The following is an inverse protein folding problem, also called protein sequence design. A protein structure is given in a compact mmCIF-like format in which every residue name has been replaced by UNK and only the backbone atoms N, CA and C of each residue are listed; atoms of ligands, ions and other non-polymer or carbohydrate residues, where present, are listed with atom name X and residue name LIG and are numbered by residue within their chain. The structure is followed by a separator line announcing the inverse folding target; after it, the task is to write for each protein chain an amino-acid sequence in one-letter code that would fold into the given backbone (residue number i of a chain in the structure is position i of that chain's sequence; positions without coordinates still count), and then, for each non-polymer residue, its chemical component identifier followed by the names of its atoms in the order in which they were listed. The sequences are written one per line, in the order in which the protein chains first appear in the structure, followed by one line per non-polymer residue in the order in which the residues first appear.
data_IF_228230308832
#
_entry.id   IF_228230308832
#
_cell.length_a   1.000
_cell.length_b   1.000
_cell.length_c   1.000
_cell.angle_alpha   90.00
_cell.angle_beta   90.00
_cell.angle_gamma   90.00
#
_symmetry.space_group_name_H-M   'P 1'
#
loop_
_entity.id
_entity.type
_entity.pdbx_description
1 polymer ?
#
# COMPACT_ATOMS: atom_id res chain seq x y z
N UNK A 1 -11.74 9.53 8.19
CA UNK A 1 -11.65 8.20 7.19
C UNK A 1 -10.13 8.42 7.05
N UNK A 2 -8.74 7.39 7.64
CA UNK A 2 -7.75 7.36 7.61
C UNK A 2 -7.22 6.72 6.04
N UNK A 3 -6.51 7.63 4.84
CA UNK A 3 -6.80 7.36 3.47
C UNK A 3 -4.33 6.45 3.37
N UNK A 4 -3.86 6.60 4.52
CA UNK A 4 -2.77 5.62 4.70
C UNK A 4 -3.09 4.13 5.55
N UNK A 5 -3.40 3.51 5.35
CA UNK A 5 -3.59 2.19 6.14
C UNK A 5 -3.11 1.00 5.43
N UNK A 6 -1.86 1.43 4.67
CA UNK A 6 -0.73 0.57 4.25
C UNK A 6 0.46 1.80 3.32
N UNK A 7 1.04 1.83 4.11
CA UNK A 7 2.62 3.01 3.04
C UNK A 7 3.49 1.65 2.73
N UNK A 8 3.95 2.09 1.85
CA UNK A 8 4.71 1.81 0.79
C UNK A 8 5.70 2.51 1.04
N UNK A 9 7.08 2.15 1.65
CA UNK A 9 8.12 3.33 1.58
C UNK A 9 9.19 3.01 0.30
N UNK A 10 9.32 4.40 -0.50
CA UNK A 10 10.32 4.27 -1.43
C UNK A 10 11.19 5.64 -1.26
N UNK A 11 12.37 5.66 -1.78
CA UNK A 11 13.62 6.29 -1.73
C UNK A 11 13.53 6.83 -3.34
N UNK A 12 13.79 7.98 -3.58
CA UNK A 12 13.71 9.03 -5.11
C UNK A 12 13.99 9.95 -4.40
N UNK A 13 14.96 10.39 -5.65
CA UNK A 13 15.66 12.15 -6.00
C UNK A 13 14.45 12.58 -6.77
N UNK A 14 13.40 12.58 -6.46
CA UNK A 14 12.29 13.50 -7.29
C UNK A 14 13.04 15.28 -7.17
N UNK A 15 12.77 15.56 -8.30
CA UNK A 15 12.33 17.09 -8.04
C UNK A 15 11.08 17.41 -8.88
N UNK A 16 9.93 17.63 -8.33
CA UNK A 16 8.57 18.37 -8.57
C UNK A 16 8.63 19.32 -9.77
N UNK A 17 8.79 19.26 -10.89
CA UNK A 17 8.71 20.19 -11.80
C UNK A 17 8.00 21.60 -12.01
N UNK A 18 7.84 22.47 -12.75
CA UNK A 18 6.97 23.74 -12.02
C UNK A 18 5.29 23.91 -13.30
N UNK A 19 5.63 22.41 -14.60
CA UNK A 19 4.61 22.64 -15.29
C UNK A 19 4.06 21.64 -14.47
N UNK A 20 4.20 20.75 -13.44
CA UNK A 20 3.64 19.29 -13.00
C UNK A 20 1.88 19.49 -13.01
N UNK A 21 1.19 20.51 -12.69
CA UNK A 21 0.13 20.85 -12.91
C UNK A 21 -0.64 20.09 -14.51
N UNK A 22 0.06 20.88 -15.22
CA UNK A 22 -0.36 20.63 -16.67
C UNK A 22 -0.01 19.23 -16.99
N UNK A 23 1.18 18.85 -16.75
CA UNK A 23 1.58 17.28 -16.70
C UNK A 23 0.53 16.36 -15.87
N UNK A 24 -0.11 16.57 -15.04
CA UNK A 24 -1.04 16.02 -14.25
C UNK A 24 -2.22 16.15 -15.02
N UNK A 25 -2.86 17.35 -15.61
CA UNK A 25 -3.97 17.07 -16.13
C UNK A 25 -3.95 16.85 -17.80
N UNK A 26 -3.03 16.46 -18.40
CA UNK A 26 -2.75 16.08 -19.26
C UNK A 26 -3.12 14.60 -19.33
N UNK A 27 -2.69 13.63 -17.93
CA UNK A 27 -3.04 12.04 -17.73
C UNK A 27 -4.05 12.15 -16.87
N UNK A 28 -5.20 13.40 -16.52
CA UNK A 28 -6.23 13.25 -15.84
C UNK A 28 -7.10 12.03 -16.15
N UNK A 29 -8.14 11.87 -14.80
CA UNK A 29 -9.21 11.12 -14.87
C UNK A 29 -10.20 11.15 -13.93
N UNK A 30 -11.53 11.74 -14.52
CA UNK A 30 -12.43 12.16 -13.64
C UNK A 30 -13.88 11.04 -14.14
N UNK A 31 -13.70 10.12 -14.21
CA UNK A 31 -14.39 8.44 -14.29
C UNK A 31 -14.50 8.24 -15.47
N UNK A 32 -15.07 7.01 -15.95
CA UNK A 32 -15.18 6.30 -16.83
C UNK A 32 -16.41 6.82 -18.01
N UNK A 33 -16.65 7.36 -18.87
CA UNK A 33 -17.50 7.78 -19.64
C UNK A 33 -18.39 5.82 -19.54
N UNK A 34 -19.70 6.55 -20.58
CA UNK A 34 -20.76 5.08 -20.84
C UNK A 34 -20.27 3.96 -21.93
N UNK A 35 -19.06 4.45 -22.34
CA UNK A 35 -18.87 3.46 -22.96
C UNK A 35 -17.78 2.57 -22.40
N UNK A 36 -17.04 3.37 -21.35
CA UNK A 36 -15.65 2.95 -21.65
C UNK A 36 -15.68 2.16 -20.57
N UNK A 37 -14.85 0.72 -20.98
CA UNK A 37 -14.46 -0.94 -19.77
C UNK A 37 -13.99 -0.17 -18.90
N UNK A 38 -13.07 0.77 -18.92
CA UNK A 38 -11.05 0.71 -18.09
C UNK A 38 -11.02 2.32 -18.14
N UNK A 39 -10.22 2.88 -17.59
CA UNK A 39 -10.02 4.26 -17.38
C UNK A 39 -8.98 4.73 -15.83
N UNK A 40 -7.96 5.33 -16.03
CA UNK A 40 -7.56 5.53 -14.94
C UNK A 40 -6.68 7.21 -15.43
N UNK A 41 -6.39 7.36 -14.19
CA UNK A 41 -5.03 8.63 -14.47
C UNK A 41 -5.50 9.41 -13.08
N UNK A 42 -5.18 10.70 -13.39
CA UNK A 42 -4.98 11.37 -11.92
C UNK A 42 -6.41 11.61 -11.42
N UNK A 43 -6.82 11.67 -10.25
CA UNK A 43 -8.14 12.21 -10.09
C UNK A 43 -7.80 13.65 -9.06
N UNK A 44 -8.62 14.35 -8.83
CA UNK A 44 -8.94 15.67 -7.98
C UNK A 44 -9.15 14.94 -6.39
N UNK A 45 -7.72 16.16 -5.73
CA UNK A 45 -8.17 16.46 -4.35
C UNK A 45 -8.37 17.42 -4.42
N UNK A 46 -9.95 17.67 -3.56
CA UNK A 46 -10.44 19.34 -3.57
C UNK A 46 -10.46 19.19 -4.79
N UNK A 47 -10.14 20.95 -5.16
CA UNK A 47 -10.57 21.32 -6.58
C UNK A 47 -9.35 20.91 -7.51
N UNK A 48 -7.97 20.62 -7.25
CA UNK A 48 -6.73 20.35 -7.94
C UNK A 48 -6.67 19.11 -7.95
N UNK A 49 -5.41 18.36 -8.98
CA UNK A 49 -4.87 17.33 -8.98
C UNK A 49 -3.53 16.71 -8.07
N UNK A 50 -3.02 17.82 -7.57
CA UNK A 50 -2.06 17.79 -6.34
C UNK A 50 -2.57 18.81 -5.45
N UNK A 51 -2.10 18.34 -3.73
CA UNK A 51 -2.14 19.00 -2.80
C UNK A 51 -0.89 19.44 -2.25
N UNK A 52 -0.39 20.62 -2.46
CA UNK A 52 0.96 21.14 -1.96
C UNK A 52 1.21 21.73 -0.75
N UNK A 53 1.59 20.68 0.37
CA UNK A 53 1.94 21.65 1.99
C UNK A 53 3.42 21.79 2.26
N UNK A 54 3.90 22.66 2.59
CA UNK A 54 5.68 22.64 3.26
C UNK A 54 6.50 21.33 2.66
N UNK A 55 6.42 21.66 1.20
CA UNK A 55 7.47 21.34 0.48
C UNK A 55 7.00 19.51 -0.07
N UNK A 56 5.78 19.45 0.79
CA UNK A 56 5.20 17.91 0.06
C UNK A 56 3.99 17.96 -0.64
N UNK A 57 3.75 16.75 -1.34
CA UNK A 57 2.98 16.98 -2.19
C UNK A 57 2.20 15.33 -2.34
N UNK A 58 1.12 15.93 -2.28
CA UNK A 58 -0.06 14.53 -1.91
C UNK A 58 -0.79 14.78 -3.70
N UNK A 59 -0.57 13.29 -3.89
CA UNK A 59 -1.80 13.00 -5.57
C UNK A 59 -2.36 11.72 -5.79
N UNK A 60 -3.25 11.56 -6.28
CA UNK A 60 -3.89 10.43 -5.58
C UNK A 60 -4.44 9.75 -7.55
N UNK A 61 -3.75 8.81 -7.66
CA UNK A 61 -4.19 8.34 -8.87
C UNK A 61 -5.82 7.37 -8.65
N UNK A 62 -6.46 7.31 -9.74
CA UNK A 62 -7.44 6.32 -9.40
C UNK A 62 -7.52 5.75 -11.23
N UNK A 63 -8.39 4.25 -10.55
CA UNK A 63 -8.46 3.09 -11.80
C UNK A 63 -9.59 2.95 -11.54
N UNK A 64 -10.38 2.87 -12.69
CA UNK A 64 -12.07 2.43 -13.01
C UNK A 64 -12.13 1.32 -13.93
N UNK A 65 -12.65 0.11 -13.50
CA UNK A 65 -12.96 -0.87 -14.44
C UNK A 65 -14.56 -1.31 -13.97
N UNK A 66 -15.39 -1.57 -15.28
CA UNK A 66 -16.76 -1.70 -15.35
C UNK A 66 -16.36 -3.53 -15.65
N UNK A 67 -16.84 -4.11 -14.87
CA UNK A 67 -16.74 -5.80 -15.22
C UNK A 67 -18.23 -5.94 -15.28
N UNK A 68 -18.79 -6.79 -16.34
CA UNK A 68 -20.12 -7.70 -16.61
C UNK A 68 -19.67 -8.63 -15.60
N UNK A 69 -21.07 -9.13 -15.32
CA UNK A 69 -21.26 -9.96 -14.09
C UNK A 69 -21.31 -11.50 -14.53
N UNK A 70 -20.13 -12.33 -14.76
CA UNK A 70 -19.99 -13.80 -15.83
C UNK A 70 -21.34 -14.56 -15.90
N UNK A 71 -22.48 -14.34 -14.52
CA UNK A 71 -23.33 -15.36 -14.88
C UNK A 71 -24.22 -14.86 -15.28
N UNK A 72 -24.60 -13.69 -15.51
CA UNK A 72 -25.24 -12.68 -16.51
C UNK A 72 -25.17 -12.47 -17.95
N UNK A 73 -23.84 -12.71 -18.10
CA UNK A 73 -23.21 -12.48 -19.48
C UNK A 73 -23.65 -14.01 -20.14
N UNK A 74 -23.12 -15.76 -19.26
CA UNK A 74 -23.50 -17.03 -19.26
C UNK A 74 -24.71 -17.40 -19.50
N UNK A 75 -25.59 -16.34 -18.93
CA UNK A 75 -27.47 -16.79 -18.93
C UNK A 75 -28.21 -16.32 -20.30
N UNK A 76 -27.55 -14.90 -20.24
CA UNK A 76 -28.15 -14.19 -21.73
C UNK A 76 -27.42 -15.05 -22.95
N UNK A 77 -25.87 -15.58 -23.31
CA UNK A 77 -25.89 -16.77 -23.80
C UNK A 77 -26.09 -17.67 -24.40
N UNK A 78 -26.44 -18.45 -23.05
CA UNK A 78 -27.02 -19.64 -23.43
C UNK A 78 -28.80 -19.38 -23.58
N UNK A 79 -29.55 -18.14 -23.38
CA UNK A 79 -30.88 -17.81 -23.57
C UNK A 79 -30.64 -17.97 -25.25
N UNK A 80 -29.71 -17.26 -26.01
CA UNK A 80 -29.82 -17.24 -27.38
C UNK A 80 -29.11 -18.68 -27.94
N UNK A 81 -28.13 -19.20 -27.73
CA UNK A 81 -28.00 -20.60 -27.88
C UNK A 81 -29.42 -21.32 -27.82
N UNK A 82 -30.04 -21.39 -26.91
CA UNK A 82 -31.03 -22.23 -27.25
C UNK A 82 -32.05 -21.78 -27.98
N UNK A 83 -32.36 -20.13 -28.94
CA UNK A 83 -33.13 -19.69 -29.48
C UNK A 83 -32.39 -19.86 -31.25
N UNK A 84 -31.16 -20.01 -30.90
CA UNK A 84 -30.69 -20.63 -32.13
C UNK A 84 -30.44 -22.26 -32.47
N UNK A 85 -30.83 -22.99 -31.38
CA UNK A 85 -31.08 -24.00 -31.83
C UNK A 85 -32.63 -24.56 -31.97
N UNK A 86 -33.69 -23.80 -31.50
CA UNK A 86 -34.92 -23.88 -31.39
C UNK A 86 -35.34 -23.67 -33.28
N UNK A 87 -34.45 -22.67 -33.54
CA UNK A 87 -34.16 -22.20 -35.02
C UNK A 87 -33.61 -22.87 -35.85
N UNK A 88 -33.46 -24.32 -35.77
CA UNK A 88 -32.65 -25.14 -36.37
C UNK A 88 -31.09 -24.83 -36.91
N UNK A 89 -31.12 -24.13 -36.11
CA UNK A 89 -29.38 -23.42 -36.37
C UNK A 89 -28.33 -24.10 -36.12
N UNK A 90 -27.04 -24.36 -36.31
CA UNK A 90 -26.10 -25.20 -35.90
C UNK A 90 -25.29 -24.22 -35.43
N UNK A 91 -25.02 -24.65 -33.79
CA UNK A 91 -23.98 -23.85 -32.78
C UNK A 91 -22.34 -24.28 -33.07
N UNK A 92 -21.89 -23.45 -33.83
CA UNK A 92 -20.50 -23.51 -33.78
C UNK A 92 -19.48 -22.81 -32.85
N UNK A 93 -18.50 -22.97 -32.11
CA UNK A 93 -17.60 -22.83 -31.16
C UNK A 93 -17.94 -21.21 -31.58
N UNK A 94 -17.53 -20.51 -33.10
CA UNK A 94 -17.42 -19.18 -33.30
C UNK A 94 -18.66 -18.62 -32.85
N UNK A 95 -20.11 -19.34 -32.88
CA UNK A 95 -21.41 -18.74 -32.81
C UNK A 95 -21.34 -18.57 -31.34
N UNK A 96 -21.06 -19.33 -30.52
CA UNK A 96 -21.08 -19.28 -29.53
C UNK A 96 -19.97 -17.91 -28.82
N UNK A 97 -19.22 -18.11 -29.40
CA UNK A 97 -18.34 -16.62 -29.22
C UNK A 97 -18.69 -15.47 -29.43
N UNK A 98 -19.09 -15.40 -30.86
CA UNK A 98 -20.13 -14.04 -30.62
C UNK A 98 -21.47 -13.69 -30.01
N UNK A 99 -22.00 -15.06 -29.01
CA UNK A 99 -22.99 -14.93 -28.56
C UNK A 99 -22.78 -15.05 -26.80
N UNK A 100 -21.53 -14.98 -26.77
CA UNK A 100 -21.02 -14.55 -25.50
C UNK A 100 -20.46 -13.15 -25.84
N UNK A 101 -19.65 -12.34 -26.76
CA UNK A 101 -19.49 -11.00 -26.83
C UNK A 101 -20.61 -10.24 -27.23
N UNK A 102 -21.74 -10.58 -27.61
CA UNK A 102 -22.46 -9.91 -27.92
C UNK A 102 -23.68 -9.44 -26.46
N UNK A 103 -23.39 -10.42 -25.33
CA UNK A 103 -24.07 -10.41 -24.14
C UNK A 103 -23.27 -9.79 -23.13
N UNK A 104 -22.10 -10.11 -23.78
CA UNK A 104 -21.14 -9.60 -22.80
C UNK A 104 -21.51 -7.30 -22.63
N UNK A 105 -21.33 -7.59 -24.11
CA UNK A 105 -21.67 -6.09 -24.69
C UNK A 105 -23.36 -5.83 -24.10
N UNK A 106 -24.15 -6.20 -23.95
CA UNK A 106 -25.08 -5.77 -23.16
C UNK A 106 -25.31 -5.76 -21.46
N UNK A 107 -24.38 -6.53 -21.09
CA UNK A 107 -24.44 -6.33 -19.63
C UNK A 107 -23.71 -5.72 -18.86
N UNK A 108 -22.74 -5.35 -19.64
CA UNK A 108 -21.23 -4.32 -19.40
C UNK A 108 -22.03 -2.85 -19.09
N UNK A 109 -23.33 -2.54 -19.64
CA UNK A 109 -23.70 -1.40 -19.82
C UNK A 109 -24.66 -0.84 -18.50
N UNK A 110 -24.99 -2.48 -17.50
CA UNK A 110 -25.22 -2.39 -16.28
C UNK A 110 -24.50 -2.71 -15.47
N UNK A 111 -23.27 -2.90 -15.73
CA UNK A 111 -22.50 -3.58 -14.53
C UNK A 111 -21.80 -2.43 -13.85
N UNK A 112 -21.70 -3.22 -12.52
CA UNK A 112 -21.48 -1.94 -11.48
C UNK A 112 -19.32 -1.12 -11.64
N UNK A 113 -19.27 0.09 -11.10
CA UNK A 113 -18.16 0.03 -11.55
C UNK A 113 -17.31 -0.07 -10.43
N UNK A 114 -16.24 -0.33 -10.32
CA UNK A 114 -14.86 -1.16 -9.43
C UNK A 114 -13.99 0.44 -9.81
N UNK A 115 -13.92 1.42 -8.69
CA UNK A 115 -12.73 2.01 -8.48
C UNK A 115 -11.33 1.82 -7.44
N UNK A 116 -10.09 1.98 -7.82
CA UNK A 116 -9.13 1.78 -7.00
C UNK A 116 -8.74 2.93 -6.75
N UNK A 117 -8.25 3.57 -6.01
CA UNK A 117 -7.52 4.92 -5.40
C UNK A 117 -6.03 4.76 -4.70
N UNK A 118 -5.14 4.98 -5.21
CA UNK A 118 -3.56 5.11 -4.83
C UNK A 118 -3.40 6.47 -3.87
N UNK A 119 -2.83 7.03 -3.03
CA UNK A 119 -2.46 8.06 -2.87
C UNK A 119 -0.98 8.14 -2.80
N UNK A 120 -0.38 8.87 -3.65
CA UNK A 120 1.49 9.05 -3.57
C UNK A 120 1.68 10.44 -2.67
N UNK A 121 2.18 10.17 -1.35
CA UNK A 121 2.87 11.81 -0.78
C UNK A 121 4.02 11.11 -1.05
N UNK A 122 4.83 12.48 -1.72
CA UNK A 122 5.81 13.29 -2.08
C UNK A 122 6.64 13.96 -1.51
N UNK A 123 7.87 13.65 -0.60
CA UNK A 123 8.62 14.33 0.23
C UNK A 123 10.08 14.90 -0.37
N UNK A 124 10.35 15.31 -1.29
CA UNK A 124 11.66 15.74 -2.05
C UNK A 124 12.76 16.26 -0.93
N UNK A 125 12.62 16.89 0.38
CA UNK A 125 13.82 16.65 0.97
C UNK A 125 13.82 15.80 1.96
N UNK A 126 13.50 14.79 1.89
CA UNK A 126 13.45 13.59 2.72
C UNK A 126 14.12 12.35 1.22
N UNK A 127 14.02 12.78 -0.05
CA UNK A 127 14.05 11.56 -0.59
C UNK A 127 13.23 10.66 -0.66
N UNK A 128 12.11 10.89 0.06
CA UNK A 128 11.23 10.35 0.11
C UNK A 128 9.81 9.93 -0.66
N UNK A 129 9.68 8.25 -0.87
CA UNK A 129 7.62 8.64 -1.41
C UNK A 129 7.14 7.56 -0.92
N UNK A 130 5.71 7.93 -0.39
CA UNK A 130 5.20 6.74 0.00
C UNK A 130 3.81 6.55 -0.50
N UNK A 131 3.19 5.39 -0.96
CA UNK A 131 2.25 4.80 -1.83
C UNK A 131 1.93 4.44 -1.22
N UNK A 132 0.38 4.55 -1.12
CA UNK A 132 -0.98 4.24 0.24
C UNK A 132 -2.41 3.47 -1.17
N UNK A 133 -2.23 2.23 -1.41
CA UNK A 133 -2.81 1.20 -1.34
C UNK A 133 -3.41 -0.08 -1.35
N UNK A 134 -4.35 -0.61 -1.50
CA UNK A 134 -4.71 -2.20 -1.32
C UNK A 134 -3.59 -2.89 -1.43
N UNK A 135 -2.98 -3.13 -2.59
CA UNK A 135 -1.95 -4.15 -3.17
C UNK A 135 -0.55 -3.62 -3.60
N UNK A 136 0.73 -4.35 -3.55
CA UNK A 136 1.89 -3.60 -3.28
C UNK A 136 1.87 -3.14 -5.74
N UNK A 137 1.41 -4.18 -6.10
CA UNK A 137 0.85 -4.81 -7.38
C UNK A 137 0.55 -2.73 -7.90
N UNK A 138 -1.16 -2.30 -6.89
CA UNK A 138 -1.75 -1.12 -6.97
C UNK A 138 -0.75 0.20 -7.31
N UNK A 139 0.26 -0.01 -6.16
CA UNK A 139 1.10 1.03 -5.90
C UNK A 139 2.28 1.03 -7.36
N UNK A 140 2.18 0.07 -7.44
CA UNK A 140 3.66 0.20 -8.68
C UNK A 140 2.82 0.80 -9.94
N UNK A 141 1.62 0.18 -10.15
CA UNK A 141 0.66 0.98 -11.42
C UNK A 141 0.74 2.45 -11.27
N UNK A 142 0.36 3.01 -10.07
CA UNK A 142 0.38 4.73 -9.62
C UNK A 142 1.91 5.24 -9.81
N UNK A 143 3.07 4.40 -9.25
CA UNK A 143 4.29 4.78 -9.78
C UNK A 143 4.95 4.79 -11.02
N UNK A 144 4.16 3.76 -11.51
CA UNK A 144 4.40 3.99 -13.38
C UNK A 144 3.80 4.85 -14.08
N UNK A 145 2.28 5.15 -13.35
CA UNK A 145 1.92 6.01 -14.06
C UNK A 145 2.55 7.67 -13.98
N UNK A 146 3.32 7.94 -12.65
CA UNK A 146 3.59 9.23 -12.19
C UNK A 146 4.97 9.32 -12.70
N UNK A 147 5.97 7.90 -13.47
CA UNK A 147 6.92 8.02 -13.99
C UNK A 147 6.70 8.38 -15.40
N UNK A 148 5.46 7.81 -16.17
CA UNK A 148 5.32 8.78 -17.28
C UNK A 148 5.22 10.12 -17.52
N UNK A 149 4.02 10.46 -16.12
CA UNK A 149 3.95 11.42 -16.14
C UNK A 149 5.00 13.07 -15.92
N UNK A 150 5.90 12.15 -15.73
CA UNK A 150 7.48 13.23 -15.11
C UNK A 150 8.71 13.02 -16.69
N UNK A 151 8.09 11.71 -17.33
CA UNK A 151 9.18 11.33 -18.03
C UNK A 151 10.09 10.10 -18.02
N UNK A 152 10.54 10.81 -16.26
CA UNK A 152 11.68 9.54 -15.79
C UNK A 152 11.29 9.49 -14.23
N UNK A 153 11.45 8.64 -13.44
CA UNK A 153 11.17 8.56 -12.04
C UNK A 153 12.36 7.97 -11.85
N UNK A 154 13.48 8.13 -10.42
CA UNK A 154 14.16 7.32 -10.16
C UNK A 154 13.48 6.83 -8.86
N UNK A 155 13.10 5.63 -7.96
CA UNK A 155 12.78 5.64 -7.03
C UNK A 155 12.81 3.93 -7.01
N UNK A 156 13.28 3.27 -5.94
CA UNK A 156 13.21 2.26 -5.73
C UNK A 156 12.54 1.86 -3.89
N UNK A 157 12.49 0.36 -3.68
CA UNK A 157 12.12 0.43 -2.28
C UNK A 157 12.89 0.32 -0.87
N UNK A 158 12.51 1.29 0.14
CA UNK A 158 13.02 1.17 1.24
C UNK A 158 13.02 0.02 1.89
N UNK A 159 14.33 0.07 2.38
CA UNK A 159 15.01 -1.21 3.21
C UNK A 159 14.87 -3.02 2.53
N UNK A 160 15.97 -3.75 3.55
CA UNK A 160 16.18 -4.51 2.58
C UNK A 160 15.64 -5.65 3.60
N UNK A 161 14.24 -6.15 2.40
CA UNK A 161 13.56 -7.26 3.59
C UNK A 161 14.32 -8.35 4.19
N UNK A 162 15.17 -9.17 3.68
CA UNK A 162 15.80 -10.09 4.12
C UNK A 162 16.77 -9.95 5.46
N UNK A 163 17.25 -8.20 5.46
CA UNK A 163 17.82 -7.95 6.26
C UNK A 163 17.31 -7.40 7.85
N UNK A 164 15.67 -6.89 7.66
CA UNK A 164 15.13 -6.09 8.16
C UNK A 164 14.62 -7.86 9.10
N UNK A 165 13.93 -8.70 8.13
CA UNK A 165 13.81 -10.31 8.68
C UNK A 165 14.49 -10.54 9.29
N UNK A 166 15.75 -11.06 9.19
CA UNK A 166 16.58 -11.68 10.23
C UNK A 166 16.70 -10.84 11.48
N UNK A 167 17.05 -9.63 11.39
CA UNK A 167 17.18 -8.98 12.92
C UNK A 167 16.09 -8.59 13.66
N UNK A 168 14.73 -9.14 13.24
CA UNK A 168 13.69 -9.36 14.04
C UNK A 168 13.28 -10.57 14.53
N UNK A 169 13.80 -10.99 13.61
CA UNK A 169 14.03 -12.89 13.95
C UNK A 169 14.43 -12.93 15.29
N UNK A 170 16.32 -12.33 14.79
CA UNK A 170 17.13 -12.32 16.37
C UNK A 170 16.41 -11.90 17.60
N UNK A 171 15.58 -11.10 17.55
CA UNK A 171 14.96 -10.17 18.81
C UNK A 171 14.24 -10.93 18.84
N UNK A 172 13.46 -11.56 18.18
CA UNK A 172 11.95 -12.15 18.82
C UNK A 172 12.58 -13.62 19.40
N UNK A 173 13.50 -14.45 18.64
CA UNK A 173 14.13 -15.71 19.13
C UNK A 173 14.79 -15.93 20.32
N UNK A 174 16.01 -14.84 20.00
CA UNK A 174 16.73 -14.75 20.73
C UNK A 174 16.99 -14.24 21.94
N UNK A 175 17.32 -14.84 23.53
CA UNK A 175 17.47 -13.84 24.90
C UNK A 175 18.32 -12.91 25.20
N UNK A 176 19.48 -12.95 24.13
CA UNK A 176 20.68 -12.26 24.31
C UNK A 176 20.75 -11.82 22.69
N UNK A 177 19.96 -10.91 21.97
CA UNK A 177 20.36 -10.34 20.53
C UNK A 177 21.05 -9.42 21.34
N UNK A 178 22.35 -9.28 20.06
CA UNK A 178 22.93 -8.32 19.74
C UNK A 178 22.15 -6.93 19.07
N UNK A 179 21.17 -7.22 18.67
CA UNK A 179 20.19 -6.12 18.24
C UNK A 179 19.02 -5.31 19.33
N UNK A 180 19.24 -4.11 19.58
CA UNK A 180 18.11 -3.91 20.54
C UNK A 180 17.56 -2.76 19.97
N UNK A 181 15.93 -3.44 19.81
CA UNK A 181 14.76 -2.56 19.59
C UNK A 181 15.07 -1.04 19.89
N UNK A 182 14.66 -0.38 19.16
CA UNK A 182 15.07 1.41 19.62
C UNK A 182 13.51 1.59 20.36
N UNK A 183 14.25 2.89 21.90
CA UNK A 183 12.76 2.91 22.66
C UNK A 183 11.79 3.33 21.92
N UNK A 184 11.88 3.70 20.87
CA UNK A 184 10.19 4.71 20.28
C UNK A 184 9.30 3.45 19.43
N UNK A 185 10.02 2.27 19.70
CA UNK A 185 9.34 0.63 18.75
C UNK A 185 9.30 0.14 19.61
N UNK A 186 8.39 -0.51 19.40
CA UNK A 186 7.85 -1.70 20.66
C UNK A 186 7.50 -2.84 19.52
N UNK A 187 7.68 -3.92 19.48
CA UNK A 187 7.29 -5.00 18.88
C UNK A 187 6.04 -5.62 19.75
N UNK A 188 4.79 -5.71 19.97
CA UNK A 188 3.30 -6.17 20.11
C UNK A 188 3.41 -7.54 20.86
N UNK A 189 3.78 -7.77 22.51
CA UNK A 189 3.92 -8.78 23.14
C UNK A 189 2.64 -10.07 22.74
N UNK A 190 1.49 -9.69 22.25
CA UNK A 190 0.25 -10.05 22.15
C UNK A 190 -0.01 -10.26 20.84
N UNK A 191 0.46 -9.21 19.90
CA UNK A 191 0.19 -8.70 18.38
C UNK A 191 0.37 -9.66 17.23
N UNK A 192 0.32 -9.59 15.75
CA UNK A 192 0.15 -10.51 14.72
C UNK A 192 1.03 -11.15 14.52
N UNK A 193 1.90 -11.87 14.89
CA UNK A 193 3.35 -11.98 14.33
C UNK A 193 3.01 -13.88 13.30
N UNK A 194 4.11 -13.14 11.97
CA UNK A 194 4.06 -14.36 11.17
C UNK A 194 5.30 -14.72 10.72
N UNK A 195 5.81 -15.91 10.39
CA UNK A 195 7.18 -16.53 10.46
C UNK A 195 7.18 -17.82 9.63
N UNK A 196 8.23 -17.77 8.47
CA UNK A 196 8.09 -19.11 7.17
C UNK A 196 9.11 -19.82 7.38
N UNK A 197 8.98 -20.81 7.17
CA UNK A 197 10.36 -21.58 6.98
C UNK A 197 11.16 -21.22 5.95
N UNK A 198 12.61 -21.28 5.06
CA UNK A 198 13.41 -21.48 4.37
C UNK A 198 12.56 -21.63 3.26
N UNK A 199 12.14 -22.12 3.01
CA UNK A 199 11.52 -22.38 1.55
C UNK A 199 9.90 -21.74 1.80
N UNK A 200 9.33 -21.27 2.85
CA UNK A 200 8.24 -20.76 3.01
C UNK A 200 6.90 -22.11 2.97
N UNK A 201 7.36 -23.19 3.19
CA UNK A 201 6.22 -24.51 3.35
C UNK A 201 5.20 -24.55 4.46
N UNK A 202 6.21 -24.40 5.84
CA UNK A 202 6.15 -23.88 6.84
C UNK A 202 5.85 -22.59 7.12
N UNK A 203 4.57 -22.54 7.88
CA UNK A 203 4.07 -21.56 8.18
C UNK A 203 3.49 -21.35 9.78
N UNK A 204 3.99 -20.31 10.63
CA UNK A 204 3.46 -19.90 11.97
C UNK A 204 3.30 -18.73 12.15
N UNK A 205 1.58 -18.70 12.45
CA UNK A 205 1.09 -17.27 13.11
C UNK A 205 0.63 -17.24 14.56
N UNK A 206 1.75 -16.41 15.11
CA UNK A 206 0.93 -16.06 16.53
C UNK A 206 -0.09 -14.97 16.78
N UNK A 207 -1.44 -15.16 17.12
CA UNK A 207 -2.43 -14.01 16.89
C UNK A 207 -3.01 -14.15 18.38
N UNK A 208 -3.06 -13.32 18.97
CA UNK A 208 -3.16 -13.21 20.53
C UNK A 208 -2.70 -13.53 21.72
N UNK A 209 -1.96 -14.34 21.41
CA UNK A 209 -1.14 -15.42 22.01
C UNK A 209 0.65 -14.63 22.34
N UNK A 210 1.11 -14.31 23.66
CA UNK A 210 2.26 -14.04 23.94
C UNK A 210 3.49 -14.75 22.86
N UNK A 211 3.86 -13.94 22.52
CA UNK A 211 4.79 -14.16 21.37
C UNK A 211 6.94 -13.78 22.19
N UNK A 212 7.12 -13.81 23.40
CA UNK A 212 7.97 -13.61 24.32
C UNK A 212 8.30 -15.08 24.80
N UNK A 213 7.78 -15.87 25.23
CA UNK A 213 7.91 -17.31 25.83
C UNK A 213 8.75 -17.95 25.09
N UNK A 214 9.50 -18.90 26.40
CA UNK A 214 10.30 -20.09 25.60
C UNK A 214 9.81 -21.24 24.78
N UNK A 215 8.68 -21.21 24.96
CA UNK A 215 7.98 -22.15 24.27
C UNK A 215 7.70 -21.32 22.63
N UNK A 216 7.37 -20.45 22.31
CA UNK A 216 6.85 -19.53 21.30
C UNK A 216 8.39 -19.21 20.44
N UNK A 217 9.80 -18.96 20.95
CA UNK A 217 10.95 -19.03 20.86
C UNK A 217 11.59 -20.26 20.06
N UNK A 218 11.19 -21.39 21.19
CA UNK A 218 10.88 -22.68 20.37
C UNK A 218 10.33 -22.62 19.09
N UNK A 219 9.13 -22.69 19.17
CA UNK A 219 8.61 -22.42 18.14
C UNK A 219 8.91 -22.28 16.46
N UNK A 220 9.50 -21.24 17.11
CA UNK A 220 9.73 -20.06 15.68
C UNK A 220 11.24 -20.45 15.15
N UNK A 221 11.98 -20.89 16.51
CA UNK A 221 13.29 -21.69 15.93
C UNK A 221 13.71 -21.95 14.32
N UNK A 222 15.02 -21.39 13.87
CA UNK A 222 15.22 -21.90 12.20
C UNK A 222 14.03 -21.49 10.91
N UNK A 223 13.18 -20.18 12.03
CA UNK A 223 12.46 -19.26 11.10
C UNK A 223 12.37 -18.12 10.76
N UNK A 224 12.00 -17.28 9.55
CA UNK A 224 12.08 -16.13 9.41
C UNK A 224 11.26 -15.47 9.56
N UNK A 225 11.03 -14.02 10.11
CA UNK A 225 9.66 -13.33 10.49
C UNK A 225 9.65 -12.74 9.34
N UNK A 226 8.03 -12.59 8.99
CA UNK A 226 7.37 -11.78 8.00
C UNK A 226 6.55 -11.28 7.90
N UNK A 227 5.85 -10.96 9.17
CA UNK A 227 5.49 -9.87 9.90
C UNK A 227 5.23 -9.80 11.29
N UNK A 228 5.24 -8.34 11.10
CA UNK A 228 5.51 -8.52 12.96
C UNK A 228 4.30 -6.94 13.44
N UNK A 229 3.25 -7.06 14.46
CA UNK A 229 3.09 -5.82 15.33
C UNK A 229 3.41 -5.10 15.72
N UNK A 230 3.50 -4.17 15.58
CA UNK A 230 4.56 -3.37 15.82
C UNK A 230 3.62 -1.86 16.22
N UNK A 231 4.10 -1.03 17.89
CA UNK A 231 3.68 0.63 17.85
C UNK A 231 4.86 1.11 17.66
N UNK A 232 4.68 2.50 17.24
CA UNK A 232 5.48 3.61 17.09
C UNK A 232 4.92 4.58 18.66
N UNK A 233 5.84 4.66 19.78
CA UNK A 233 5.23 5.71 21.14
C UNK A 233 6.51 6.20 21.06
N UNK A 234 5.91 7.88 22.19
CA UNK A 234 6.66 8.50 22.58
C UNK A 234 6.74 7.98 24.24
N UNK A 235 8.12 8.56 24.89
CA UNK A 235 8.26 8.62 26.05
C UNK A 235 8.57 9.61 27.00
N UNK A 236 7.68 10.59 26.80
CA UNK A 236 7.59 12.09 27.38
C UNK A 236 8.39 12.00 28.85
N UNK A 237 9.34 13.06 29.33
CA UNK A 237 9.80 13.16 30.44
C UNK A 237 8.70 13.03 31.68
N UNK A 238 7.61 12.98 31.23
CA UNK A 238 6.22 13.01 32.48
C UNK A 238 6.14 11.56 32.56
N UNK A 239 6.73 10.81 31.72
CA UNK A 239 6.89 9.06 32.59
C UNK A 239 5.62 8.71 31.56
N UNK A 240 4.72 9.37 31.06
CA UNK A 240 3.37 8.73 30.25
C UNK A 240 3.90 8.49 28.63
N UNK A 241 3.31 6.62 28.94
CA UNK A 241 3.85 6.51 27.55
C UNK A 241 2.69 7.07 26.46
N UNK A 242 2.76 7.59 25.45
CA UNK A 242 2.16 8.03 24.25
C UNK A 242 2.34 7.28 22.98
N UNK A 243 1.08 6.05 22.41
CA UNK A 243 1.02 5.32 21.88
C UNK A 243 0.61 6.74 20.64
N UNK A 244 1.86 6.42 19.16
CA UNK A 244 1.66 7.24 18.32
C UNK A 244 0.95 6.81 17.08
N UNK A 245 1.31 5.17 16.64
CA UNK A 245 1.08 4.71 15.41
C UNK A 245 0.87 3.33 15.97
N UNK A 246 0.08 2.32 15.64
CA UNK A 246 0.42 0.88 15.43
C UNK A 246 0.06 0.62 14.01
N UNK A 247 1.09 -0.24 13.62
CA UNK A 247 1.13 -1.18 12.40
C UNK A 247 1.72 -2.19 12.49
N UNK A 248 1.88 -3.01 11.67
CA UNK A 248 2.09 -4.25 11.13
C UNK A 248 3.44 -4.07 10.20
N UNK A 249 4.61 -4.19 10.13
CA UNK A 249 5.80 -4.04 9.84
C UNK A 249 5.73 -5.78 8.94
N UNK A 250 5.65 -5.30 7.67
CA UNK A 250 5.43 -6.37 6.67
C UNK A 250 6.86 -6.74 5.99
N UNK A 251 7.42 -8.08 5.98
CA UNK A 251 8.52 -8.21 5.24
C UNK A 251 8.58 -9.35 4.44
N UNK A 252 8.43 -9.05 3.35
CA UNK A 252 7.55 -10.24 2.48
C UNK A 252 9.25 -11.37 1.97
N UNK A 253 9.29 -12.48 1.50
CA UNK A 253 10.22 -12.78 0.84
C UNK A 253 10.93 -12.06 -0.54
N UNK A 254 9.97 -11.82 -1.01
CA UNK A 254 10.13 -10.96 -2.42
C UNK A 254 9.21 -10.06 -2.02
N UNK A 255 9.93 -8.78 -2.86
CA UNK A 255 9.16 -7.32 -3.00
C UNK A 255 9.50 -6.55 -1.19
N UNK A 256 8.68 -5.83 -1.41
CA UNK A 256 9.10 -4.53 -0.33
C UNK A 256 8.61 -4.13 0.73
N UNK A 257 9.49 -4.29 1.89
CA UNK A 257 8.87 -4.30 3.25
C UNK A 257 8.21 -2.88 3.22
N UNK A 258 7.10 -2.94 3.91
CA UNK A 258 5.85 -1.58 4.28
C UNK A 258 4.91 -2.17 5.54
N UNK A 259 4.37 -0.57 5.79
CA UNK A 259 3.67 -1.13 7.02
C UNK A 259 2.10 -1.11 6.54
N UNK A 260 1.92 -2.22 6.93
CA UNK A 260 0.24 -2.49 7.28
C UNK A 260 -0.32 -2.25 8.21
N UNK A 261 -2.25 -1.89 8.01
CA UNK A 261 -2.65 -1.51 9.31
C UNK A 261 -2.22 -0.61 9.92
N UNK A 262 -2.07 0.66 9.36
CA UNK A 262 -1.18 2.07 9.70
C UNK A 262 -2.59 2.56 10.25
N UNK A 263 -2.37 2.80 11.46
CA UNK A 263 -3.10 3.45 12.90
C UNK A 263 -2.55 4.37 13.62
N UNK A 264 -2.51 5.40 13.01
CA UNK A 264 -1.76 6.85 13.43
C UNK A 264 -2.91 7.98 14.33
N UNK A 265 -2.28 7.91 15.55
CA UNK A 265 -2.74 9.01 16.26
C UNK A 265 -3.70 10.37 15.65
N UNK A 266 -4.75 10.30 15.65
CA UNK A 266 -5.46 11.85 14.71
C UNK A 266 -7.30 12.19 15.51
N UNK A 267 -6.58 12.32 16.86
CA UNK A 267 -7.67 12.58 17.46
C UNK A 267 -8.18 13.57 17.68
N UNK A 268 -8.43 14.73 16.33
CA UNK A 268 -8.79 15.95 15.71
C UNK A 268 -9.62 15.99 15.11
N UNK A 269 -10.92 15.99 15.26
CA UNK A 269 -12.22 15.96 14.32
C UNK A 269 -12.29 17.58 13.30
N UNK A 270 -12.50 17.10 12.36
CA UNK A 270 -12.20 18.50 11.20
C UNK A 270 -13.28 18.32 10.02
N UNK A 271 -13.57 19.63 10.12
CA UNK A 271 -14.84 19.79 9.08
C UNK A 271 -15.15 19.77 7.45
N UNK A 272 -13.65 20.46 6.96
CA UNK A 272 -13.13 20.37 6.03
C UNK A 272 -12.30 18.79 5.40
N UNK A 273 -12.72 17.92 4.33
CA UNK A 273 -12.16 17.22 3.97
C UNK A 273 -10.06 17.47 3.35
N UNK A 274 -9.99 18.73 2.55
CA UNK A 274 -9.28 19.01 2.07
C UNK A 274 -7.89 19.39 3.68
N UNK A 275 -8.37 20.02 4.76
CA UNK A 275 -7.69 20.42 6.27
C UNK A 275 -7.36 18.84 6.83
N UNK A 276 -8.37 17.92 6.70
CA UNK A 276 -7.95 16.71 7.03
C UNK A 276 -6.91 15.81 6.41
N UNK A 277 -6.56 15.92 5.01
CA UNK A 277 -5.72 15.34 4.17
C UNK A 277 -4.17 15.79 4.67
N UNK A 278 -4.25 17.16 4.52
CA UNK A 278 -3.40 18.24 5.16
C UNK A 278 -2.80 17.95 6.50
N UNK A 279 -3.71 17.37 7.71
CA UNK A 279 -3.26 17.04 8.86
C UNK A 279 -2.32 15.20 8.85
N UNK A 280 -3.21 14.69 7.89
CA UNK A 280 -2.94 13.23 7.45
C UNK A 280 -1.97 13.32 6.68
N UNK A 281 -1.19 14.17 5.76
CA UNK A 281 0.38 14.55 5.08
C UNK A 281 1.26 14.66 6.38
N UNK A 282 0.55 15.25 7.11
CA UNK A 282 2.00 15.87 8.18
C UNK A 282 2.18 14.84 9.26
N UNK A 283 1.00 14.04 9.68
CA UNK A 283 1.02 12.90 10.74
C UNK A 283 1.78 11.72 9.91
N UNK A 284 1.29 11.14 8.76
CA UNK A 284 1.73 10.22 8.59
C UNK A 284 3.41 10.48 7.81
N UNK A 285 3.60 11.96 7.43
CA UNK A 285 5.32 11.95 7.27
C UNK A 285 5.97 11.88 8.14
N UNK A 286 6.08 11.94 9.70
CA UNK A 286 6.31 13.02 10.61
C UNK A 286 6.38 11.06 11.21
N UNK A 287 5.38 10.44 11.30
CA UNK A 287 5.17 9.01 11.79
C UNK A 287 6.32 8.25 10.71
N UNK A 288 6.31 8.46 10.02
CA UNK A 288 6.59 7.03 8.53
C UNK A 288 8.27 7.22 8.87
N UNK A 289 8.70 8.89 8.62
CA UNK A 289 10.17 8.73 9.25
C UNK A 289 10.65 8.49 10.43
N UNK A 290 10.18 8.39 11.48
CA UNK A 290 10.61 8.25 12.52
C UNK A 290 10.26 6.52 12.33
N UNK A 291 9.54 6.02 12.25
CA UNK A 291 9.54 4.18 12.42
C UNK A 291 10.86 4.05 11.38
N UNK A 292 11.10 4.62 9.92
CA UNK A 292 12.29 4.01 9.05
C UNK A 292 13.47 4.14 9.53
N UNK A 293 13.87 5.50 10.27
CA UNK A 293 14.93 6.00 10.77
C UNK A 293 15.35 4.65 11.89
N UNK A 294 14.41 4.55 12.81
CA UNK A 294 14.85 3.70 14.47
C UNK A 294 14.36 2.39 13.38
N UNK A 295 14.02 2.20 12.21
CA UNK A 295 14.20 0.26 11.75
C UNK A 295 15.59 0.21 11.89
N UNK A 296 16.03 1.36 10.93
CA UNK A 296 17.44 1.35 10.07
C UNK A 296 18.70 1.45 10.86
N UNK A 297 18.50 2.44 12.05
CA UNK A 297 18.92 2.23 13.80
C UNK A 297 19.24 0.78 13.61
N UNK A 298 18.11 -0.20 13.90
CA UNK A 298 17.46 -1.21 14.69
C UNK A 298 18.45 -2.18 13.64
N UNK A 299 18.63 -1.93 12.68
CA UNK A 299 18.98 -2.93 11.81
C UNK A 299 20.66 -2.72 11.67
N UNK A 300 20.82 -1.49 11.77
CA UNK A 300 21.98 -0.98 11.23
C UNK A 300 22.03 -0.99 9.34
N UNK A 301 20.90 -0.93 8.66
CA UNK A 301 21.25 -0.52 7.46
C UNK A 301 21.31 0.80 7.00
N UNK A 302 21.74 1.20 5.93
CA UNK A 302 21.84 2.24 5.67
C UNK A 302 20.97 2.62 4.62
N UNK A 303 19.81 2.98 4.37
CA UNK A 303 19.02 3.30 3.22
C UNK A 303 19.91 4.97 2.99
N UNK A 304 20.26 4.54 1.31
CA UNK A 304 21.05 6.01 1.09
C UNK A 304 20.22 6.68 0.68
N UNK A 305 18.73 7.53 1.95
CA UNK A 305 17.88 7.79 1.49
C UNK A 305 17.20 9.06 2.48
N UNK A 306 17.12 7.85 4.14
CA UNK A 306 16.70 8.82 4.86
C UNK A 306 17.34 9.66 5.59
N UNK A 307 18.63 9.27 5.56
CA UNK A 307 19.99 10.17 6.49
C UNK A 307 19.93 11.30 5.68
N UNK A 308 19.13 11.92 5.34
CA UNK A 308 19.27 13.56 5.28
C UNK A 308 18.39 14.11 6.48
N UNK A 309 18.80 14.13 7.97
CA UNK A 309 18.65 14.84 8.96
C UNK A 309 20.18 15.34 9.46
N UNK A 310 20.58 15.85 8.82
CA UNK A 310 21.60 16.84 9.86
C UNK A 310 21.51 18.09 9.55
N UNK A 311 21.74 18.76 10.84
CA UNK A 311 21.31 20.05 11.49
C UNK A 311 21.52 21.02 10.35
N UNK A 312 20.55 22.44 9.84
CA UNK A 312 20.45 23.37 9.86
C UNK A 312 19.33 23.97 11.14
#
# INVERSE_FOLDING_TARGET
MKNFRTAFPYVTEITVPDDINELLDKYSFDGLSDSDRRGYGWGLIGDDRMLSVDGKYLLRYCASQRKANPLAVHKLAGERQQKAIDEGREITPALMEEFLFQAESEVIKYAPVTTVSVFLLIWPSKRLLLASGSTAAKCEEALSMLRKTLGSLSSYPWGLCSTISQVVTDVMTTDKSVYKLPDNLVISPFGKTIFTGEDSSLKIVLDGVQNDTDDAKSMLNGMMARSVEMSLIDRPANGQIKNMANFILHMPPAGNAHLKCFDYDDDVERDNGISSLIAEMHLVSAYVVTILSAVEDFTGMKSTGANVIQEE
#
